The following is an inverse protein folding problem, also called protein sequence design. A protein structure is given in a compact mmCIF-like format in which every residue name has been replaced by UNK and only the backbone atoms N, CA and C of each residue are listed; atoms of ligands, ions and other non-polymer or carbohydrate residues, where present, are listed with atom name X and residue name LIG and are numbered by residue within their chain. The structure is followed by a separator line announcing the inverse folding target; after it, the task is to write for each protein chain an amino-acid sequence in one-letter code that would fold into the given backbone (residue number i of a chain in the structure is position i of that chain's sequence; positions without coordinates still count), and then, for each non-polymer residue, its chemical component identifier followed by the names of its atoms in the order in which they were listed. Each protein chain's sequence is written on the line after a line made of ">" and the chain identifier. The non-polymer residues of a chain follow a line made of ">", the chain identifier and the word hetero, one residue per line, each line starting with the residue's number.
data_IF_265005617432
#
_entry.id   IF_265005617432
#
_cell.length_a   1.000
_cell.length_b   1.000
_cell.length_c   1.000
_cell.angle_alpha   90.00
_cell.angle_beta   90.00
_cell.angle_gamma   90.00
#
_symmetry.space_group_name_H-M   'P 1'
#
loop_
_entity.id
_entity.type
_entity.pdbx_description
1 polymer ?
#
# COMPACT_ATOMS: atom_id res chain seq x y z
N UNK A 1 -7.71 -11.06 6.35
CA UNK A 1 -6.98 -11.55 5.09
C UNK A 1 -5.50 -12.62 5.29
N UNK A 2 -4.47 -11.87 5.64
CA UNK A 2 -3.43 -12.07 5.36
C UNK A 2 -2.78 -14.10 5.86
N UNK A 3 -3.92 -14.19 7.23
CA UNK A 3 -3.85 -16.13 7.44
C UNK A 3 -4.52 -16.63 6.54
N UNK A 4 -5.47 -16.03 6.07
CA UNK A 4 -6.06 -16.94 4.89
C UNK A 4 -5.45 -17.54 3.78
N UNK A 5 -4.73 -15.88 3.24
CA UNK A 5 -4.07 -16.11 2.27
C UNK A 5 -2.48 -17.02 2.21
N UNK A 6 -1.96 -16.78 3.42
CA UNK A 6 -0.84 -17.85 3.97
C UNK A 6 -1.42 -19.26 4.07
N UNK A 7 -2.45 -19.84 4.74
CA UNK A 7 -3.03 -21.18 4.84
C UNK A 7 -3.43 -21.77 3.43
N UNK A 8 -3.76 -21.04 2.47
CA UNK A 8 -4.00 -21.40 0.84
C UNK A 8 -2.90 -21.61 0.18
N UNK A 9 -1.89 -20.55 0.20
CA UNK A 9 -0.42 -20.44 -0.27
C UNK A 9 0.25 -21.83 0.43
N UNK A 10 0.38 -22.37 1.37
CA UNK A 10 0.58 -23.38 2.18
C UNK A 10 -0.23 -24.72 1.27
N UNK A 11 -0.86 -24.78 1.20
CA UNK A 11 -1.89 -26.35 0.38
C UNK A 11 -1.52 -26.29 -0.66
N UNK A 12 -1.41 -25.30 -1.51
CA UNK A 12 -1.91 -25.18 -3.39
C UNK A 12 -0.32 -25.24 -3.43
N UNK A 13 0.86 -24.58 -2.87
CA UNK A 13 2.53 -24.29 -3.22
C UNK A 13 1.98 -22.95 -4.12
N UNK A 14 1.57 -22.59 -4.50
CA UNK A 14 1.39 -21.58 -5.59
C UNK A 14 1.16 -20.36 -4.74
N UNK A 15 2.21 -19.12 -5.04
CA UNK A 15 2.15 -17.54 -4.82
C UNK A 15 2.05 -16.72 -5.38
N UNK A 16 2.30 -17.42 -6.85
CA UNK A 16 2.53 -15.95 -7.59
C UNK A 16 0.73 -15.84 -7.93
N UNK A 17 0.16 -16.37 -7.60
CA UNK A 17 -1.53 -15.73 -8.24
C UNK A 17 -1.82 -14.75 -7.39
N UNK A 18 -1.23 -14.25 -5.91
CA UNK A 18 -1.47 -14.04 -4.87
C UNK A 18 -1.21 -12.26 -5.07
N UNK A 19 0.13 -12.08 -5.35
CA UNK A 19 0.67 -10.63 -5.77
C UNK A 19 -0.25 -10.35 -6.62
N UNK A 20 -0.64 -10.38 -7.99
CA UNK A 20 -1.55 -10.51 -9.17
C UNK A 20 -2.48 -9.94 -8.52
N UNK A 21 -3.58 -10.88 -8.16
CA UNK A 21 -4.82 -10.48 -7.76
C UNK A 21 -4.67 -9.39 -6.49
N UNK A 22 -3.96 -9.30 -5.98
CA UNK A 22 -3.85 -8.60 -4.83
C UNK A 22 -3.57 -7.17 -5.01
N UNK A 23 -2.55 -6.72 -6.50
CA UNK A 23 -2.28 -5.98 -7.36
C UNK A 23 -3.71 -5.30 -8.37
N UNK A 24 -3.93 -5.92 -8.36
CA UNK A 24 -5.74 -5.57 -9.33
C UNK A 24 -6.23 -5.47 -8.21
N UNK A 25 -6.49 -5.85 -7.04
CA UNK A 25 -7.93 -5.74 -6.03
C UNK A 25 -7.26 -3.91 -5.35
N UNK A 26 -6.28 -3.92 -5.43
CA UNK A 26 -6.01 -2.86 -4.68
C UNK A 26 -5.62 -0.90 -5.84
N UNK A 27 -5.28 -1.82 -7.34
CA UNK A 27 -5.40 -0.76 -7.78
C UNK A 27 -7.03 -0.62 -8.51
N UNK A 28 -7.89 -1.38 -8.07
CA UNK A 28 -9.36 -1.41 -8.56
C UNK A 28 -9.89 -0.10 -7.06
N UNK A 29 -9.40 -0.10 -5.95
CA UNK A 29 -9.58 -0.04 -4.74
C UNK A 29 -9.26 1.75 -4.68
N UNK A 30 -7.72 1.62 -5.23
CA UNK A 30 -7.12 2.93 -5.62
C UNK A 30 -7.83 3.76 -6.18
N UNK A 31 -8.30 3.68 -7.63
CA UNK A 31 -8.86 4.33 -8.45
C UNK A 31 -10.59 4.61 -7.68
N UNK A 32 -11.13 3.63 -6.98
CA UNK A 32 -11.89 3.91 -6.39
C UNK A 32 -12.19 5.08 -5.38
N UNK A 33 -11.26 5.22 -4.70
CA UNK A 33 -10.61 6.06 -3.46
C UNK A 33 -10.40 8.04 -4.37
N UNK A 34 -9.57 7.28 -5.79
CA UNK A 34 -9.19 8.49 -6.15
C UNK A 34 -9.99 9.36 -6.61
N UNK A 35 -11.42 8.52 -7.21
CA UNK A 35 -12.60 9.60 -7.34
C UNK A 35 -13.11 10.31 -6.42
N UNK A 36 -13.09 10.85 -5.24
CA UNK A 36 -13.20 11.30 -4.16
C UNK A 36 -13.57 12.96 -4.54
N UNK A 37 -14.98 13.19 -4.02
CA UNK A 37 -14.70 14.93 -3.90
C UNK A 37 -15.52 14.97 -2.78
N UNK A 38 -15.84 16.43 -2.37
CA UNK A 38 -15.88 16.87 -1.21
C UNK A 38 -17.59 16.46 -0.66
N UNK A 39 -18.02 16.09 -1.72
CA UNK A 39 -19.44 15.84 -1.26
C UNK A 39 -19.91 13.94 -1.37
N UNK A 40 -18.71 13.31 -1.86
CA UNK A 40 -18.66 11.84 -1.57
C UNK A 40 -19.42 10.86 -0.45
N UNK A 41 -20.51 10.28 -0.36
CA UNK A 41 -20.87 9.48 0.64
C UNK A 41 -19.98 8.86 1.69
N UNK A 42 -20.09 8.43 2.81
CA UNK A 42 -18.96 7.76 3.62
C UNK A 42 -19.15 6.42 3.18
N UNK A 43 -19.96 5.93 3.04
CA UNK A 43 -20.68 4.65 2.56
C UNK A 43 -19.94 3.91 1.15
N UNK A 44 -19.79 5.34 0.22
CA UNK A 44 -18.83 4.97 -0.90
C UNK A 44 -17.51 4.32 -0.54
N UNK A 45 -16.63 4.60 0.44
CA UNK A 45 -15.17 4.95 0.53
C UNK A 45 -15.30 3.72 1.24
N UNK A 46 -16.19 2.97 1.89
CA UNK A 46 -16.15 0.83 2.56
C UNK A 46 -15.10 -0.10 1.33
N UNK A 47 -15.91 -0.08 0.50
CA UNK A 47 -15.66 -1.23 -0.40
C UNK A 47 -14.50 -0.62 -1.08
N UNK A 48 -14.19 0.38 -1.25
CA UNK A 48 -12.59 0.50 -2.09
C UNK A 48 -11.67 0.61 -1.35
N UNK A 49 -11.66 0.75 0.01
CA UNK A 49 -11.09 0.79 1.65
C UNK A 49 -10.48 -0.48 1.34
N UNK A 50 -11.87 -1.60 1.52
CA UNK A 50 -12.06 -3.43 1.62
C UNK A 50 -10.78 -3.58 0.84
N UNK A 51 -11.06 -3.60 -0.60
CA UNK A 51 -10.14 -4.05 -1.64
C UNK A 51 -9.08 -3.82 -1.21
N UNK A 52 -8.26 -2.83 -1.07
CA UNK A 52 -7.08 -1.94 -0.70
C UNK A 52 -6.11 -2.67 0.20
N UNK A 53 -6.95 -3.23 1.69
CA UNK A 53 -6.52 -3.55 2.45
C UNK A 53 -6.44 -5.15 2.19
N UNK A 54 -7.22 -6.00 1.17
CA UNK A 54 -7.38 -7.29 0.86
C UNK A 54 -6.02 -7.49 0.22
N UNK A 55 -5.63 -6.20 -0.93
CA UNK A 55 -4.95 -6.05 -2.07
C UNK A 55 -3.50 -6.00 -1.16
N UNK A 56 -3.59 -5.12 -0.21
CA UNK A 56 -2.14 -4.86 0.41
C UNK A 56 -1.88 -6.04 1.00
N UNK A 57 -2.57 -6.78 1.73
CA UNK A 57 -2.27 -8.07 2.69
C UNK A 57 -1.85 -8.83 1.60
N UNK A 58 -2.27 -9.01 0.76
CA UNK A 58 -1.63 -10.04 -0.74
C UNK A 58 -0.83 -10.04 -0.57
N UNK A 59 -0.07 -9.02 -0.81
CA UNK A 59 1.16 -8.16 -2.25
C UNK A 59 2.16 -8.73 -0.35
N UNK A 60 1.92 -8.47 0.42
CA UNK A 60 2.70 -8.34 1.83
C UNK A 60 3.03 -9.44 2.16
N UNK A 61 2.24 -10.09 2.43
CA UNK A 61 2.46 -11.66 2.70
C UNK A 61 3.32 -12.40 1.52
N UNK A 62 2.67 -12.56 0.23
CA UNK A 62 3.15 -12.94 -0.68
C UNK A 62 5.01 -12.56 -0.72
N UNK A 63 5.51 -11.68 -1.02
CA UNK A 63 6.42 -10.96 -1.30
C UNK A 63 7.05 -11.20 0.13
N UNK A 64 6.80 -11.66 0.96
CA UNK A 64 7.41 -12.10 2.37
C UNK A 64 7.95 -13.52 1.84
N UNK A 65 6.65 -14.45 1.84
CA UNK A 65 7.07 -16.00 1.49
C UNK A 65 7.90 -16.36 0.09
N UNK A 66 7.91 -15.32 -0.71
CA UNK A 66 8.50 -15.68 -1.87
C UNK A 66 10.51 -15.29 -1.68
N UNK A 67 10.19 -13.90 -0.46
CA UNK A 67 11.65 -13.61 -0.20
C UNK A 67 12.19 -14.84 0.34
N UNK A 68 12.05 -15.40 1.48
CA UNK A 68 12.36 -16.24 2.15
C UNK A 68 12.36 -17.78 1.69
N UNK A 69 11.52 -18.04 0.92
CA UNK A 69 11.33 -19.04 -0.08
C UNK A 69 12.73 -19.11 -1.26
N UNK A 70 13.08 -17.87 -1.28
CA UNK A 70 14.37 -17.77 -2.37
C UNK A 70 16.06 -17.39 -1.60
N UNK A 71 15.91 -17.96 -0.43
CA UNK A 71 17.41 -18.18 0.13
C UNK A 71 17.15 -19.47 1.11
N UNK A 72 18.34 -19.76 1.35
CA UNK A 72 18.90 -20.90 2.59
C UNK A 72 18.28 -20.39 3.66
N UNK A 73 18.47 -21.47 4.45
CA UNK A 73 17.61 -21.78 5.93
C UNK A 73 18.72 -20.94 6.72
N UNK A 74 19.74 -20.66 6.74
CA UNK A 74 20.73 -19.76 7.43
C UNK A 74 20.55 -18.54 6.75
N UNK A 75 20.16 -17.72 5.88
CA UNK A 75 19.59 -16.54 5.47
C UNK A 75 18.40 -16.01 5.59
N UNK A 76 17.73 -16.81 6.24
CA UNK A 76 16.11 -16.45 6.35
C UNK A 76 16.03 -15.32 7.09
N UNK A 77 16.81 -15.10 7.94
CA UNK A 77 17.10 -13.47 8.61
C UNK A 77 17.23 -12.20 7.82
N UNK A 78 18.13 -12.56 7.37
CA UNK A 78 18.92 -11.47 5.82
C UNK A 78 17.75 -11.09 4.97
N UNK A 79 17.16 -12.44 4.20
CA UNK A 79 15.90 -11.94 3.57
C UNK A 79 14.85 -11.37 4.39
N UNK A 80 14.13 -11.54 5.51
CA UNK A 80 13.21 -10.62 6.35
C UNK A 80 13.68 -9.51 6.43
N UNK A 81 14.70 -9.08 7.17
CA UNK A 81 15.05 -7.85 6.92
C UNK A 81 15.49 -6.84 5.88
N UNK A 82 16.00 -7.64 4.77
CA UNK A 82 15.53 -6.77 3.90
C UNK A 82 14.37 -6.48 2.88
N UNK A 83 13.51 -6.92 3.49
CA UNK A 83 12.35 -6.95 2.70
C UNK A 83 11.58 -5.45 3.68
N UNK A 84 11.72 -5.52 5.14
CA UNK A 84 11.29 -4.91 6.10
C UNK A 84 12.04 -3.61 5.60
N UNK A 85 13.13 -3.63 5.29
CA UNK A 85 13.96 -2.34 5.53
C UNK A 85 13.36 -1.69 3.78
N UNK A 86 13.17 -2.57 2.63
CA UNK A 86 13.36 -1.83 1.39
C UNK A 86 11.49 -1.23 1.37
N UNK A 87 10.68 -1.97 2.73
CA UNK A 87 9.27 -1.74 3.15
C UNK A 87 9.20 -0.29 3.58
N UNK A 88 9.90 -0.17 4.43
CA UNK A 88 10.00 1.16 5.57
C UNK A 88 10.68 2.31 4.77
N UNK A 89 11.19 1.76 4.04
CA UNK A 89 12.75 2.76 2.99
C UNK A 89 11.43 3.45 2.22
N UNK A 90 10.49 2.58 1.57
CA UNK A 90 9.67 2.98 0.42
C UNK A 90 8.25 3.85 1.18
N UNK A 91 8.15 3.10 2.10
CA UNK A 91 6.79 4.14 2.86
C UNK A 91 7.29 5.72 3.20
N UNK A 92 8.58 5.60 3.90
CA UNK A 92 9.39 6.80 4.28
C UNK A 92 9.30 7.94 2.75
N UNK A 93 10.20 7.18 1.60
CA UNK A 93 9.63 7.99 0.50
C UNK A 93 8.18 8.51 -0.11
N UNK A 94 7.33 7.45 -0.10
CA UNK A 94 5.53 7.83 -0.06
C UNK A 94 5.35 8.34 0.90
N UNK A 95 5.30 9.17 1.83
CA UNK A 95 4.90 9.90 2.41
C UNK A 95 5.39 11.34 2.39
N UNK A 96 6.64 11.17 2.21
CA UNK A 96 7.69 12.38 1.64
C UNK A 96 6.67 13.07 0.46
N UNK A 97 6.48 12.34 -0.59
CA UNK A 97 5.84 12.66 -2.41
C UNK A 97 4.38 12.63 -1.88
N UNK A 98 4.00 12.36 -0.93
CA UNK A 98 2.47 12.56 -0.51
C UNK A 98 2.33 13.66 0.21
N UNK A 99 3.15 14.20 0.79
CA UNK A 99 3.09 15.64 1.80
C UNK A 99 3.38 16.23 0.97
N UNK A 100 4.35 16.69 -0.05
CA UNK A 100 4.43 17.36 -1.20
C UNK A 100 3.86 17.40 -2.02
N UNK A 101 2.85 16.29 -2.85
CA UNK A 101 1.61 16.43 -3.76
C UNK A 101 0.52 17.10 -3.01
N UNK A 102 0.06 16.66 -1.49
CA UNK A 102 -0.70 17.70 -1.08
C UNK A 102 -0.38 18.98 -0.86
N UNK A 103 0.29 19.30 -0.33
CA UNK A 103 0.77 20.84 -0.02
C UNK A 103 0.75 21.66 -1.17
N UNK A 104 1.08 21.39 -2.11
CA UNK A 104 1.60 21.79 -3.59
C UNK A 104 -0.15 22.04 -3.94
N UNK A 105 -0.45 21.03 -4.20
CA UNK A 105 -2.08 20.90 -4.46
C UNK A 105 -3.07 22.25 -3.81
N UNK A 106 -1.98 22.21 -2.05
CA UNK A 106 -3.57 22.97 -1.05
C UNK A 106 -3.16 24.50 -1.85
N UNK A 107 -1.83 24.81 -2.00
CA UNK A 107 -0.91 25.95 -2.27
C UNK A 107 -1.43 26.36 -3.83
N UNK A 108 -1.97 25.57 -4.41
CA UNK A 108 -2.72 25.95 -6.31
C UNK A 108 -3.73 26.49 -5.64
N UNK A 109 -4.86 25.81 -5.66
CA UNK A 109 -6.14 25.59 -5.06
C UNK A 109 -6.84 26.07 -4.74
N UNK A 110 -6.67 26.18 -3.07
CA UNK A 110 -7.37 27.25 -2.18
C UNK A 110 -6.70 28.99 -3.10
N UNK A 111 -6.06 29.40 -3.04
CA UNK A 111 -6.18 30.82 -4.04
C UNK A 111 -6.74 31.13 -4.76
N UNK A 112 -7.09 30.00 -5.60
CA UNK A 112 -8.15 30.20 -6.98
C UNK A 112 -9.37 30.14 -6.15
N UNK A 113 -10.01 29.91 -5.34
CA UNK A 113 -11.20 29.67 -4.58
C UNK A 113 -11.50 30.61 -3.50
N UNK A 114 -10.43 31.15 -2.99
CA UNK A 114 -11.04 32.27 -1.49
C UNK A 114 -9.83 33.06 -2.02
N UNK A 115 -9.74 34.37 -1.35
CA UNK A 115 -8.39 35.51 -1.31
C UNK A 115 -7.72 35.29 -0.21
N UNK A 116 -6.96 34.19 -0.40
CA UNK A 116 -5.93 34.22 0.67
C UNK A 116 -4.88 33.87 0.32
N UNK A 117 -4.08 34.41 1.23
CA UNK A 117 -2.20 33.91 0.72
C UNK A 117 -1.96 32.90 0.80
N UNK A 118 -1.38 32.26 -0.40
CA UNK A 118 -1.11 30.68 -0.45
C UNK A 118 -0.19 30.44 0.89
N UNK A 119 0.80 31.03 1.84
CA UNK A 119 1.28 30.72 2.82
C UNK A 119 0.12 30.66 3.71
N UNK A 120 -0.77 30.90 4.24
CA UNK A 120 -1.94 31.33 4.94
C UNK A 120 -2.58 30.05 4.30
N UNK A 121 -2.53 29.77 3.40
CA UNK A 121 -3.26 28.52 3.11
C UNK A 121 -3.10 27.10 3.97
N UNK A 122 -1.52 27.03 3.66
CA UNK A 122 -1.20 25.77 4.36
C UNK A 122 -0.99 25.76 5.86
N UNK A 123 -1.30 26.89 6.69
CA UNK A 123 -1.30 26.71 8.22
C UNK A 123 -3.06 26.61 8.73
N UNK A 124 -4.03 26.95 7.60
CA UNK A 124 -5.63 27.17 7.96
C UNK A 124 -5.69 25.70 7.96
N UNK A 125 -5.31 24.75 7.24
CA UNK A 125 -5.52 22.97 7.14
C UNK A 125 -4.97 22.32 7.89
N UNK A 126 -3.90 22.80 8.82
CA UNK A 126 -3.50 22.32 9.86
C UNK A 126 -4.14 22.49 11.41
N UNK A 127 -5.07 23.19 11.40
CA UNK A 127 -5.77 23.75 12.39
C UNK A 127 -7.40 23.62 11.98
N UNK A 128 -8.26 22.36 12.44
CA UNK A 128 -9.49 21.97 12.05
C UNK A 128 -10.34 23.12 12.81
N UNK A 129 -10.21 23.89 14.05
CA UNK A 129 -10.41 24.94 14.49
C UNK A 129 -10.94 26.08 13.18
N UNK A 130 -9.85 26.42 12.51
CA UNK A 130 -9.72 27.52 11.47
C UNK A 130 -10.60 27.09 10.60
N UNK A 131 -10.55 25.81 10.02
CA UNK A 131 -11.36 25.43 8.94
C UNK A 131 -12.88 26.06 9.72
N UNK A 132 -13.18 25.12 10.58
CA UNK A 132 -14.56 25.49 11.37
C UNK A 132 -14.96 26.72 12.03
N UNK A 133 -14.44 27.89 11.43
CA UNK A 133 -14.58 29.58 11.68
C UNK A 133 -15.28 30.02 10.22
N UNK A 134 -14.37 29.26 9.18
CA UNK A 134 -14.43 29.86 7.93
C UNK A 134 -15.84 30.32 7.84
N UNK A 135 -16.45 30.86 6.57
CA UNK A 135 -17.51 31.05 5.82
C UNK A 135 -18.11 29.47 5.19
N UNK A 136 -19.31 29.66 5.28
CA UNK A 136 -19.44 28.39 4.97
C UNK A 136 -18.92 28.11 2.71
N UNK A 137 -18.99 29.05 2.42
CA UNK A 137 -18.66 29.21 0.67
C UNK A 137 -16.38 28.39 0.97
N UNK A 138 -16.19 29.47 1.71
CA UNK A 138 -14.87 29.32 1.92
C UNK A 138 -14.50 27.72 2.74
N UNK A 139 -15.10 27.30 3.48
CA UNK A 139 -15.05 26.19 3.97
C UNK A 139 -15.30 25.00 3.03
N UNK A 140 -16.61 24.91 2.13
CA UNK A 140 -16.43 24.25 0.87
C UNK A 140 -15.06 23.93 -0.09
N UNK A 141 -14.72 25.19 -0.33
CA UNK A 141 -13.08 25.43 -1.34
C UNK A 141 -12.33 24.45 -0.33
N UNK A 142 -12.40 24.53 0.76
CA UNK A 142 -10.87 24.30 1.46
C UNK A 142 -11.15 22.52 1.64
N UNK A 143 -12.29 22.14 1.47
CA UNK A 143 -12.92 21.12 1.68
C UNK A 143 -12.27 20.14 -0.06
N UNK A 144 -13.00 20.65 -0.96
CA UNK A 144 -13.02 20.51 -2.16
C UNK A 144 -11.37 20.35 -3.06
N UNK A 145 -10.31 21.56 -2.94
CA UNK A 145 -9.20 21.29 -2.73
C UNK A 145 -8.58 20.27 -2.05
N UNK A 146 -9.00 19.93 -0.64
CA UNK A 146 -8.54 18.82 -0.16
C UNK A 146 -8.71 17.81 -0.55
N UNK A 147 -9.89 17.30 -1.04
CA UNK A 147 -10.36 15.76 -1.63
C UNK A 147 -9.84 15.96 -3.13
N UNK A 148 -9.24 16.89 -4.11
CA UNK A 148 -8.66 16.91 -5.20
C UNK A 148 -6.97 16.76 -4.33
N UNK A 149 -6.25 17.15 -3.56
CA UNK A 149 -5.00 16.75 -3.46
C UNK A 149 -4.76 15.33 -2.68
N UNK A 150 -5.84 14.79 -2.04
CA UNK A 150 -6.06 13.34 -1.67
C UNK A 150 -6.38 12.63 -3.43
N UNK A 151 -7.36 12.88 -4.16
CA UNK A 151 -7.19 12.40 -5.24
C UNK A 151 -6.08 12.03 -6.35
N UNK A 152 -5.24 12.94 -6.14
CA UNK A 152 -4.13 13.33 -7.05
C UNK A 152 -2.84 11.99 -6.49
N UNK A 153 -3.07 12.00 -4.77
CA UNK A 153 -2.03 11.27 -3.81
C UNK A 153 -2.19 9.40 -4.99
N UNK A 154 -3.86 9.04 -4.66
CA UNK A 154 -4.12 7.79 -5.00
C UNK A 154 -3.83 7.68 -6.86
N UNK A 155 -4.50 8.73 -7.16
CA UNK A 155 -3.73 8.65 -8.79
C UNK A 155 -2.26 8.24 -8.84
N UNK A 156 -1.50 8.58 -8.15
CA UNK A 156 -0.09 8.41 -8.17
C UNK A 156 0.15 6.85 -7.79
N UNK A 157 -0.46 6.48 -6.88
CA UNK A 157 -0.59 5.29 -5.89
C UNK A 157 -0.97 4.23 -7.01
N UNK A 158 -2.07 4.65 -7.92
CA UNK A 158 -2.37 3.73 -8.95
C UNK A 158 -1.29 3.50 -9.91
N UNK A 159 -0.87 4.32 -10.35
CA UNK A 159 0.54 4.60 -10.91
C UNK A 159 1.56 3.67 -10.42
N UNK A 160 1.89 3.57 -9.06
CA UNK A 160 3.04 2.82 -8.72
C UNK A 160 2.18 1.57 -8.63
N UNK A 161 1.23 1.19 -8.59
CA UNK A 161 0.15 -0.37 -8.35
C UNK A 161 0.47 -1.03 -9.54
N UNK A 162 0.34 -0.77 -10.76
CA UNK A 162 0.94 -0.85 -12.24
C UNK A 162 1.93 -1.45 -12.38
N UNK A 163 2.94 -0.49 -11.43
CA UNK A 163 4.57 -1.25 -11.88
C UNK A 163 4.42 -2.51 -11.26
N UNK A 164 3.90 -2.37 -9.92
CA UNK A 164 3.74 -3.31 -8.70
C UNK A 164 3.27 -4.89 -9.34
N UNK A 165 1.85 -4.43 -10.53
CA UNK A 165 1.61 -6.02 -11.26
C UNK A 165 2.31 -6.14 -11.94
N UNK A 166 3.15 -5.52 -13.12
CA UNK A 166 4.03 -5.79 -14.29
C UNK A 166 5.05 -6.58 -13.60
N UNK A 167 6.26 -6.07 -12.14
CA UNK A 167 6.42 -6.87 -11.39
C UNK A 167 6.15 -8.53 -10.79
N UNK A 168 4.97 -8.10 -10.66
CA UNK A 168 4.50 -9.82 -10.14
C UNK A 168 4.07 -10.72 -11.15
N UNK A 169 4.10 -10.39 -12.29
CA UNK A 169 3.65 -10.45 -13.70
C UNK A 169 5.37 -11.44 -13.93
N UNK A 170 6.15 -10.80 -13.81
CA UNK A 170 7.26 -11.40 -14.49
C UNK A 170 7.94 -11.95 -13.37
N UNK A 171 7.57 -12.18 -12.21
CA UNK A 171 8.32 -12.96 -10.71
C UNK A 171 8.04 -14.33 -11.16
N UNK A 172 9.62 -14.80 -11.56
CA UNK A 172 9.20 -16.53 -11.78
C UNK A 172 8.94 -17.26 -10.26
N UNK A 173 7.54 -18.21 -10.14
CA UNK A 173 7.43 -18.81 -9.16
C UNK A 173 8.46 -19.87 -9.30
N UNK A 174 8.68 -19.68 -7.39
CA UNK A 174 9.43 -20.90 -7.35
C UNK A 174 8.99 -22.32 -6.54
N UNK A 175 9.17 -23.78 -6.65
CA UNK A 175 7.98 -24.54 -5.47
C UNK A 175 8.97 -24.06 -3.88
N UNK A 176 7.84 -23.92 -3.19
CA UNK A 176 8.06 -24.00 -2.07
C UNK A 176 8.83 -25.04 -1.82
N UNK A 177 9.64 -24.48 -0.69
CA UNK A 177 10.62 -25.57 0.19
C UNK A 177 9.77 -26.23 1.44
N UNK A 178 8.53 -26.31 1.53
CA UNK A 178 7.68 -26.90 2.82
C UNK A 178 8.34 -28.04 3.23
N UNK A 179 9.21 -28.80 2.84
CA UNK A 179 9.62 -30.26 3.94
C UNK A 179 10.91 -30.44 3.64
N UNK A 180 11.72 -30.04 2.56
CA UNK A 180 13.48 -30.04 2.47
C UNK A 180 14.17 -29.94 3.82
N UNK A 181 13.95 -28.76 3.71
CA UNK A 181 15.04 -28.65 5.57
C UNK A 181 14.80 -29.27 6.69
N UNK A 182 13.36 -29.97 7.09
CA UNK A 182 12.91 -30.84 8.24
C UNK A 182 13.19 -32.19 7.83
N UNK A 183 13.07 -32.69 6.18
CA UNK A 183 13.36 -34.08 5.86
C UNK A 183 15.28 -34.29 6.15
N UNK A 184 15.85 -33.42 5.43
CA UNK A 184 17.44 -33.25 5.66
C UNK A 184 18.04 -32.81 6.78
N UNK A 185 16.81 -32.53 7.80
CA UNK A 185 17.32 -31.95 9.30
C UNK A 185 17.37 -33.44 10.04
N UNK A 186 16.00 -33.97 9.62
CA UNK A 186 16.09 -34.94 10.26
C UNK A 186 16.46 -36.17 9.79
N UNK A 187 17.20 -36.60 8.67
CA UNK A 187 17.89 -37.29 8.53
C UNK A 187 19.23 -37.46 8.90
N UNK A 188 19.69 -35.98 8.88
CA UNK A 188 21.29 -35.72 9.38
C UNK A 188 21.06 -35.75 11.12
N UNK A 189 19.94 -35.77 11.14
CA UNK A 189 20.12 -36.40 12.89
C UNK A 189 20.19 -37.79 13.08
N UNK A 190 19.19 -38.90 12.42
CA UNK A 190 18.92 -40.15 12.39
C UNK A 190 20.88 -40.50 12.24
N UNK A 191 21.69 -39.78 11.23
CA UNK A 191 22.83 -40.38 10.86
C UNK A 191 24.05 -40.07 11.65
N UNK A 192 23.53 -38.92 12.32
CA UNK A 192 24.75 -38.42 13.68
C UNK A 192 24.23 -39.57 14.82
N UNK A 193 23.23 -40.31 14.85
CA UNK A 193 23.00 -41.00 15.92
C UNK A 193 23.21 -42.82 15.87
N UNK A 194 23.38 -42.90 14.94
CA UNK A 194 24.00 -44.30 13.85
C UNK A 194 25.48 -44.14 13.86
#
# INVERSE_FOLDING_TARGET
>A
ATFGIGRIIAKTGKYKVFPIVGSILSFIGLIGVAQITGTTPYLYLVIPMILMGFGSASIFTTTSIASQNAVEFSDLGVATATVMFFRSLGGSFGLAIFGTVLNSTIRSEIPKRITIDPDKASSIIRSPEQIASLPLASKQAVVDSLAMGVSRIYWLCGATMVIALLLAVILREQPLRLRAGLSDAMEKNESATA
#
